data_IF_659118519660
#
_entry.id   IF_659118519660
#
_cell.length_a   1.000
_cell.length_b   1.000
_cell.length_c   1.000
_cell.angle_alpha   90.00
_cell.angle_beta   90.00
_cell.angle_gamma   90.00
#
_symmetry.space_group_name_H-M   'P 1'
#
loop_
_entity.id
_entity.type
_entity.pdbx_description
1 polymer ?
#
# COMPACT_ATOMS: atom_id res chain seq x y z
N UNK A 1 21.36 3.68 -25.96
CA UNK A 1 21.86 3.50 -24.37
C UNK A 1 21.40 4.34 -23.28
N UNK A 2 21.53 5.60 -22.57
CA UNK A 2 21.25 6.08 -21.94
C UNK A 2 19.76 6.44 -21.56
N UNK A 3 18.87 6.36 -22.55
CA UNK A 3 17.49 6.90 -22.31
C UNK A 3 17.10 5.42 -21.82
N UNK A 4 16.79 4.24 -22.83
CA UNK A 4 16.61 2.69 -22.33
C UNK A 4 16.86 2.37 -20.82
N UNK A 5 17.89 2.77 -20.53
CA UNK A 5 18.44 2.39 -19.12
C UNK A 5 17.68 3.26 -17.91
N UNK A 6 17.48 4.60 -17.89
CA UNK A 6 16.56 5.50 -17.33
C UNK A 6 15.01 5.43 -17.03
N UNK A 7 14.34 4.50 -18.30
CA UNK A 7 13.43 4.05 -18.55
C UNK A 7 13.21 3.07 -17.55
N UNK A 8 14.02 1.52 -17.91
CA UNK A 8 14.04 0.31 -17.37
C UNK A 8 13.96 0.53 -15.57
N UNK A 9 15.41 1.65 -15.21
CA UNK A 9 15.06 1.51 -13.94
C UNK A 9 14.10 2.16 -12.83
N UNK A 10 13.31 3.21 -13.36
CA UNK A 10 12.53 4.19 -13.31
C UNK A 10 11.41 2.85 -13.36
N UNK A 11 11.16 2.51 -14.02
CA UNK A 11 9.84 1.44 -14.10
C UNK A 11 10.25 0.47 -12.87
N UNK A 12 11.19 -0.51 -12.89
CA UNK A 12 11.70 -1.26 -11.59
C UNK A 12 11.47 -0.29 -10.54
N UNK A 13 11.89 0.56 -10.17
CA UNK A 13 11.78 1.71 -9.02
C UNK A 13 10.58 1.70 -8.69
N UNK A 14 9.79 2.12 -9.57
CA UNK A 14 8.16 2.57 -9.18
C UNK A 14 7.31 1.39 -9.15
N UNK A 15 7.97 0.24 -10.09
CA UNK A 15 6.56 -0.82 -9.49
C UNK A 15 6.81 -1.66 -8.43
N UNK A 16 8.09 -1.21 -7.78
CA UNK A 16 8.51 -1.96 -6.05
C UNK A 16 8.00 -1.31 -5.61
N UNK A 17 8.64 0.20 -5.53
CA UNK A 17 7.51 0.75 -4.67
C UNK A 17 6.22 0.09 -4.49
N UNK A 18 5.49 0.18 -5.64
CA UNK A 18 3.69 -0.26 -5.28
C UNK A 18 3.80 -1.48 -5.08
N UNK A 19 4.56 -2.57 -5.00
CA UNK A 19 4.64 -3.64 -4.50
C UNK A 19 4.47 -4.21 -3.52
N UNK A 20 5.80 -2.68 -3.08
CA UNK A 20 5.94 -3.01 -1.15
C UNK A 20 4.70 -2.11 -0.61
N UNK A 21 3.96 -1.43 -1.22
CA UNK A 21 2.21 -0.62 -0.79
C UNK A 21 1.62 -2.03 -0.62
N UNK A 22 2.00 -2.82 -1.91
CA UNK A 22 0.55 -4.12 -1.55
C UNK A 22 0.65 -4.74 -0.52
N UNK A 23 2.12 -4.90 -0.46
CA UNK A 23 3.18 -6.30 0.83
C UNK A 23 2.15 -5.26 1.91
N UNK A 24 2.86 -4.24 2.89
CA UNK A 24 2.51 -3.44 3.47
C UNK A 24 0.87 -3.63 3.92
N UNK A 25 -0.28 -3.49 3.40
CA UNK A 25 -1.82 -3.59 3.66
C UNK A 25 -2.07 -5.03 3.98
N UNK A 26 -1.09 -6.21 3.49
CA UNK A 26 -1.54 -7.22 4.29
C UNK A 26 -0.52 -7.82 5.18
N UNK A 27 0.13 -7.13 5.95
CA UNK A 27 0.80 -7.19 6.98
C UNK A 27 -0.01 -6.66 8.03
N UNK A 28 0.57 -7.91 9.05
CA UNK A 28 0.36 -7.66 10.28
C UNK A 28 1.11 -6.57 11.42
N UNK A 29 0.71 -5.88 12.59
CA UNK A 29 1.68 -5.08 13.31
C UNK A 29 1.98 -3.44 12.89
N UNK A 30 0.51 -2.91 12.38
CA UNK A 30 0.49 -1.79 11.75
C UNK A 30 0.78 -0.82 12.97
N UNK A 31 0.05 -0.72 14.08
CA UNK A 31 0.60 -0.13 15.53
C UNK A 31 0.66 -1.38 16.54
N UNK A 32 1.49 -1.34 17.20
CA UNK A 32 2.13 -2.17 18.62
C UNK A 32 1.72 -1.29 19.44
N UNK A 33 0.47 -1.29 20.84
CA UNK A 33 0.15 -1.32 21.90
C UNK A 33 1.25 -1.74 23.49
N UNK A 34 2.07 -1.25 23.99
CA UNK A 34 2.82 -1.96 25.25
C UNK A 34 1.97 -2.49 25.99
N UNK A 35 2.64 -3.29 26.83
CA UNK A 35 1.76 -4.29 27.79
C UNK A 35 1.20 -2.57 28.70
N UNK A 36 -0.66 -3.19 29.26
CA UNK A 36 -1.02 -2.87 30.45
C UNK A 36 -1.47 -1.61 29.24
N UNK A 37 -1.70 -1.35 28.07
CA UNK A 37 -2.29 -1.15 26.93
C UNK A 37 -3.69 0.13 26.42
N UNK A 38 -4.73 0.02 25.78
CA UNK A 38 -5.75 0.74 25.80
C UNK A 38 -6.50 0.89 27.42
N UNK A 39 -6.55 -0.41 27.51
CA UNK A 39 -6.88 -0.63 29.03
C UNK A 39 -6.68 -0.06 30.54
N UNK A 40 -5.37 0.83 30.28
CA UNK A 40 -4.64 1.43 31.28
C UNK A 40 -4.39 0.40 32.69
N UNK A 41 -4.51 1.07 34.09
CA UNK A 41 -4.21 0.38 35.06
C UNK A 41 -5.23 -0.59 35.41
N UNK A 42 -6.69 -1.25 34.48
CA UNK A 42 -7.42 -1.66 35.21
C UNK A 42 -7.47 -3.17 34.39
N UNK A 43 -6.27 -3.31 33.74
CA UNK A 43 -6.13 -4.45 32.94
C UNK A 43 -6.03 -5.31 33.84
N UNK A 44 -6.90 -6.68 33.82
CA UNK A 44 -7.25 -7.83 34.98
C UNK A 44 -6.20 -8.92 34.83
N UNK A 45 -5.82 -9.07 33.25
CA UNK A 45 -4.75 -9.87 32.37
C UNK A 45 -3.83 -9.48 31.52
N UNK A 46 -2.20 -9.80 32.13
CA UNK A 46 -1.14 -9.79 31.08
C UNK A 46 -1.72 -9.59 29.84
N UNK A 47 -1.64 -8.88 28.31
CA UNK A 47 -1.94 -8.89 27.31
C UNK A 47 -1.38 -7.99 26.39
N UNK A 48 -0.94 -8.40 24.67
CA UNK A 48 -0.05 -7.56 24.03
C UNK A 48 -0.77 -7.25 22.94
N UNK A 49 -1.09 -5.92 22.41
CA UNK A 49 -1.67 -5.67 21.51
C UNK A 49 -2.00 -5.31 20.58
N UNK A 50 -1.93 -5.23 19.32
CA UNK A 50 -1.50 -5.13 17.81
C UNK A 50 -2.72 -4.64 16.75
N UNK A 51 -2.74 -3.68 16.02
CA UNK A 51 -3.72 -3.65 15.19
C UNK A 51 -2.89 -3.66 13.87
N UNK A 52 -4.33 -4.20 12.63
CA UNK A 52 -3.57 -3.95 11.10
C UNK A 52 -4.57 -3.28 10.68
N UNK A 53 -4.34 -3.24 9.24
CA UNK A 53 -5.67 -2.02 8.83
C UNK A 53 -6.78 -2.92 9.06
N UNK A 54 -6.99 -4.72 8.94
CA UNK A 54 -8.52 -5.21 9.14
C UNK A 54 -9.06 -5.00 10.66
N UNK A 55 -7.98 -5.34 11.45
CA UNK A 55 -8.57 -6.07 12.33
C UNK A 55 -7.68 -5.45 13.75
N UNK A 56 -8.35 -5.53 14.69
CA UNK A 56 -7.72 -5.38 16.37
C UNK A 56 -7.61 -6.73 16.89
N UNK A 57 -6.14 -6.81 17.19
CA UNK A 57 -6.04 -8.53 17.56
C UNK A 57 -4.69 -7.88 19.20
N UNK A 58 -5.14 -9.33 19.95
CA UNK A 58 -4.22 -9.24 21.31
C UNK A 58 -3.83 -10.79 21.24
N UNK A 59 -2.76 -11.02 22.22
CA UNK A 59 -2.11 -12.39 22.76
C UNK A 59 -2.15 -12.02 24.02
N UNK A 60 -2.78 -12.88 24.98
CA UNK A 60 -2.76 -13.09 26.13
C UNK A 60 -1.51 -13.80 26.64
N UNK A 61 -1.10 -14.12 28.37
CA UNK A 61 -0.04 -14.18 28.83
C UNK A 61 -0.11 -15.88 28.67
N UNK A 62 -1.30 -16.95 28.24
CA UNK A 62 -1.49 -18.17 27.89
C UNK A 62 -1.41 -18.42 26.14
N UNK A 63 -0.70 -17.17 25.54
CA UNK A 63 -0.26 -17.60 24.44
C UNK A 63 -1.46 -17.31 23.05
N UNK A 64 -2.35 -17.33 23.35
CA UNK A 64 -3.84 -17.32 22.78
C UNK A 64 -3.94 -16.13 22.09
N UNK A 65 -4.10 -15.85 20.55
CA UNK A 65 -4.37 -14.71 20.08
C UNK A 65 -5.70 -14.72 19.57
N UNK A 66 -6.08 -13.09 20.19
CA UNK A 66 -7.54 -13.11 19.71
C UNK A 66 -7.86 -11.77 18.93
N UNK A 67 -8.34 -12.11 17.81
CA UNK A 67 -8.60 -10.49 17.14
C UNK A 67 -10.19 -10.71 16.61
N UNK A 68 -10.44 -9.02 16.61
CA UNK A 68 -11.45 -8.60 16.17
C UNK A 68 -11.43 -7.69 14.70
N UNK A 69 -12.30 -8.04 13.87
CA UNK A 69 -12.40 -7.31 13.01
C UNK A 69 -13.25 -5.92 12.51
N UNK A 70 -12.17 -5.00 12.30
CA UNK A 70 -13.64 -2.97 11.93
C UNK A 70 -14.63 -3.73 11.46
N UNK A 71 -15.46 -2.79 11.86
CA UNK A 71 -16.85 -3.04 11.31
C UNK A 71 -16.81 -2.22 10.14
N UNK A 72 -17.81 -2.39 9.22
CA UNK A 72 -17.97 -1.57 8.22
C UNK A 72 -18.51 0.06 8.17
N UNK A 73 -19.21 0.44 10.01
CA UNK A 73 -19.38 0.80 10.17
C UNK A 73 -18.46 2.25 10.42
N UNK A 74 -19.23 3.61 9.59
CA UNK A 74 -18.03 4.89 10.06
C UNK A 74 -17.58 5.14 11.41
N UNK A 75 -17.85 4.29 12.54
CA UNK A 75 -17.18 4.23 14.01
C UNK A 75 -16.04 4.46 13.55
N UNK A 76 -15.35 3.82 12.88
CA UNK A 76 -13.99 3.80 13.04
C UNK A 76 -13.43 4.21 11.80
N UNK A 77 -13.73 5.83 11.37
CA UNK A 77 -13.55 6.86 10.63
C UNK A 77 -12.56 6.62 10.14
N UNK A 78 -11.48 7.15 10.87
CA UNK A 78 -9.79 6.92 10.94
C UNK A 78 -9.23 5.81 9.72
N UNK A 79 -9.75 4.84 10.21
CA UNK A 79 -8.92 3.54 9.93
C UNK A 79 -9.53 3.73 8.36
N UNK A 80 -10.94 3.51 8.35
CA UNK A 80 -11.53 3.46 7.18
C UNK A 80 -10.84 4.63 5.93
N UNK A 81 -10.84 5.60 6.43
CA UNK A 81 -10.34 6.50 5.54
C UNK A 81 -9.01 6.35 4.76
N UNK A 82 -7.99 5.98 5.51
CA UNK A 82 -6.44 5.16 5.45
C UNK A 82 -7.01 4.17 4.40
N UNK A 83 -7.98 3.02 4.55
CA UNK A 83 -8.42 2.14 3.34
C UNK A 83 -8.66 2.59 2.46
N UNK A 84 -9.52 3.18 2.07
CA UNK A 84 -9.96 4.05 0.64
C UNK A 84 -8.96 4.82 0.38
N UNK A 85 -8.25 5.42 0.80
CA UNK A 85 -7.14 6.31 -0.11
C UNK A 85 -5.64 5.52 -0.23
N UNK A 86 -5.55 4.11 0.22
CA UNK A 86 -4.50 3.01 -0.01
C UNK A 86 -5.34 2.12 -0.91
N UNK A 87 -6.78 2.02 -1.19
CA UNK A 87 -7.34 1.36 -2.15
C UNK A 87 -7.45 2.04 -3.47
N UNK A 88 -7.20 3.64 -3.40
CA UNK A 88 -7.41 4.73 -4.17
C UNK A 88 -5.87 4.73 -5.06
N UNK A 89 -5.13 4.94 -4.03
CA UNK A 89 -3.79 4.53 -4.68
C UNK A 89 -3.28 3.34 -5.40
N UNK A 90 -3.61 2.69 -4.70
CA UNK A 90 -2.64 1.11 -5.36
C UNK A 90 -3.78 1.38 -6.93
N UNK A 91 -5.23 1.04 -6.99
CA UNK A 91 -5.69 1.27 -8.57
C UNK A 91 -5.02 1.95 -9.24
N UNK A 92 -4.73 3.38 -8.97
CA UNK A 92 -3.72 4.60 -9.91
C UNK A 92 -2.37 3.69 -9.84
N UNK A 93 -1.74 3.15 -9.19
CA UNK A 93 -0.37 2.36 -9.16
C UNK A 93 -0.25 1.55 -10.35
N UNK A 94 -1.68 1.03 -10.38
CA UNK A 94 -1.48 -0.37 -11.32
C UNK A 94 -1.72 0.36 -12.51
N UNK A 95 -2.99 1.64 -12.96
CA UNK A 95 -2.72 1.57 -13.74
C UNK A 95 -1.92 2.55 -14.74
N UNK A 96 -0.69 3.25 -13.48
CA UNK A 96 0.60 3.32 -13.86
C UNK A 96 1.84 2.55 -14.00
N UNK A 97 1.68 1.21 -14.12
CA UNK A 97 2.39 0.44 -13.97
C UNK A 97 2.10 -0.01 -15.74
N UNK A 98 0.90 -0.20 -15.94
CA UNK A 98 0.26 -0.54 -17.27
C UNK A 98 0.73 0.58 -18.63
N UNK A 99 0.62 1.74 -17.62
CA UNK A 99 0.91 3.05 -18.76
C UNK A 99 2.43 2.96 -18.86
N UNK A 100 2.84 3.16 -17.99
CA UNK A 100 4.41 3.20 -18.13
C UNK A 100 5.20 1.75 -18.88
N UNK A 101 4.78 0.40 -18.71
CA UNK A 101 5.08 -0.92 -19.19
C UNK A 101 4.74 -0.36 -20.91
N UNK A 102 3.84 0.05 -21.26
CA UNK A 102 3.16 0.11 -22.59
C UNK A 102 3.96 1.26 -22.98
N UNK A 103 4.37 2.59 -22.77
CA UNK A 103 5.00 3.42 -22.88
C UNK A 103 6.57 3.58 -23.13
N UNK A 104 6.99 2.46 -22.71
CA UNK A 104 8.41 2.19 -22.68
C UNK A 104 9.32 1.88 -24.32
N UNK A 105 10.49 2.39 -24.26
CA UNK A 105 11.24 2.57 -25.65
C UNK A 105 10.67 1.22 -26.42
N UNK A 106 11.77 -0.08 -25.26
CA UNK A 106 11.82 -1.12 -25.72
C UNK A 106 9.91 -2.47 -25.79
N UNK A 107 8.70 -1.67 -25.71
CA UNK A 107 7.43 -2.70 -25.59
C UNK A 107 7.26 -2.49 -27.18
N UNK A 108 7.13 -3.23 -27.92
CA UNK A 108 6.41 -2.92 -29.14
C UNK A 108 5.17 -3.21 -29.61
N UNK A 109 4.16 -2.14 -28.49
CA UNK A 109 2.43 -2.46 -29.10
C UNK A 109 2.36 -1.16 -29.74
N UNK A 110 2.89 -1.12 -30.74
CA UNK A 110 2.32 -0.23 -32.12
C UNK A 110 2.04 1.12 -31.37
N UNK A 111 2.23 2.31 -31.92
CA UNK A 111 2.04 3.34 -32.15
C UNK A 111 3.76 4.46 -32.57
N UNK A 112 3.45 5.98 -32.70
CA UNK A 112 4.42 6.34 -33.02
C UNK A 112 5.25 6.57 -31.31
N UNK A 113 7.02 6.80 -31.62
CA UNK A 113 7.92 7.29 -30.54
C UNK A 113 7.04 8.40 -29.67
N UNK A 114 6.41 9.52 -30.26
CA UNK A 114 6.24 10.72 -29.87
C UNK A 114 5.03 10.37 -28.61
N UNK A 115 4.26 9.29 -29.30
CA UNK A 115 2.70 8.85 -28.39
C UNK A 115 3.57 8.19 -27.00
N UNK A 116 4.37 7.10 -27.45
CA UNK A 116 4.76 6.13 -26.19
C UNK A 116 6.00 6.89 -25.38
N UNK A 117 6.02 7.97 -25.48
CA UNK A 117 7.26 8.92 -25.16
C UNK A 117 5.31 9.67 -23.65
N UNK A 118 4.89 9.69 -24.45
CA UNK A 118 3.16 10.51 -23.66
C UNK A 118 2.87 9.64 -22.36
N UNK A 119 2.73 8.42 -23.08
CA UNK A 119 1.71 7.18 -22.34
C UNK A 119 2.94 7.13 -21.16
N UNK A 120 4.82 7.00 -21.13
CA UNK A 120 5.06 7.26 -19.85
C UNK A 120 5.10 8.05 -19.28
N UNK A 121 5.35 9.27 -19.87
CA UNK A 121 4.60 10.52 -18.79
C UNK A 121 4.00 10.35 -17.80
N UNK A 122 2.97 10.02 -18.51
CA UNK A 122 1.31 9.90 -18.00
C UNK A 122 1.76 8.78 -16.83
N UNK A 123 1.77 7.96 -17.65
CA UNK A 123 2.08 6.62 -16.21
C UNK A 123 3.13 7.17 -15.23
N UNK A 124 4.07 7.85 -15.52
CA UNK A 124 5.14 8.16 -14.63
C UNK A 124 4.28 9.08 -13.44
N UNK A 125 3.28 10.22 -13.96
CA UNK A 125 2.70 11.05 -13.26
C UNK A 125 1.66 10.35 -12.43
N UNK A 126 1.06 9.33 -12.96
CA UNK A 126 0.26 8.13 -11.92
C UNK A 126 1.12 7.86 -11.12
N UNK A 127 2.07 7.45 -11.29
CA UNK A 127 3.00 6.91 -10.10
C UNK A 127 3.23 7.52 -9.14
N UNK A 128 3.59 8.61 -9.42
CA UNK A 128 3.85 9.89 -8.26
C UNK A 128 2.57 10.36 -7.84
N UNK A 129 1.07 10.31 -8.06
CA UNK A 129 -0.19 10.49 -7.57
C UNK A 129 -0.35 9.73 -6.98
N UNK A 130 -0.58 8.72 -7.39
CA UNK A 130 -0.65 7.28 -6.99
C UNK A 130 0.21 6.65 -5.51
N UNK A 131 1.43 7.16 -5.40
CA UNK A 131 2.21 6.90 -4.20
C UNK A 131 2.20 8.51 -3.51
N UNK A 132 1.22 9.16 -3.51
CA UNK A 132 1.34 10.08 -2.39
C UNK A 132 0.26 10.29 -1.56
N UNK A 133 -0.89 9.36 -2.11
CA UNK A 133 -2.25 8.88 -1.83
C UNK A 133 -2.24 7.74 -0.60
#
# INVERSE_FOLDING_TARGET
>A
MRKRLIQISGFLISSLGWLFVLCTMAMDYWRITKIGGQGGSYIIKVAWYWSNLWSDCYTDSAAVTNCREYPVLWNVAYVQAVRGLLMCGLTIGFFAVVCCFVGMECTYIGGSDKTKDKVLFAGAALHFVGGKL
#
